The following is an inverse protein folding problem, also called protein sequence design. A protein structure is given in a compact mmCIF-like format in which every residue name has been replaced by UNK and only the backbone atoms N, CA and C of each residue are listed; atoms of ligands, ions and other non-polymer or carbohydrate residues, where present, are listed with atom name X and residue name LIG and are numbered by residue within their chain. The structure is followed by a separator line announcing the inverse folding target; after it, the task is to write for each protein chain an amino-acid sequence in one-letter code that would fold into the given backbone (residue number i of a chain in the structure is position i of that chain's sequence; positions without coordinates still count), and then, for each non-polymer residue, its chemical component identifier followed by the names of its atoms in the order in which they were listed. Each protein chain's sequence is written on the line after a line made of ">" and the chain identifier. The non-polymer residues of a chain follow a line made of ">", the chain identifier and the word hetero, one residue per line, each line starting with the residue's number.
data_IF_722322028427
#
_entry.id   IF_722322028427
#
_cell.length_a   1.000
_cell.length_b   1.000
_cell.length_c   1.000
_cell.angle_alpha   90.00
_cell.angle_beta   90.00
_cell.angle_gamma   90.00
#
_symmetry.space_group_name_H-M   'P 1'
#
loop_
_entity.id
_entity.type
_entity.pdbx_description
1 polymer ?
#
# COMPACT_ATOMS: atom_id res chain seq x y z
N UNK A 1 -10.16 -11.80 16.50
CA UNK A 1 -8.83 -11.30 15.83
C UNK A 1 -8.42 -11.99 14.54
N UNK A 2 -8.35 -11.07 13.67
CA UNK A 2 -8.34 -11.26 12.02
C UNK A 2 -7.20 -12.53 11.84
N UNK A 3 -7.66 -13.70 11.10
CA UNK A 3 -6.94 -14.51 10.20
C UNK A 3 -6.33 -13.97 8.91
N UNK A 4 -5.33 -14.07 9.01
CA UNK A 4 -5.24 -13.71 7.12
C UNK A 4 -4.43 -14.82 6.67
N UNK A 5 -4.88 -14.73 5.15
CA UNK A 5 -4.37 -16.00 4.00
C UNK A 5 -3.10 -16.25 4.32
N UNK A 6 -2.33 -17.51 4.81
CA UNK A 6 -0.95 -17.56 4.80
C UNK A 6 -0.08 -17.44 3.54
N UNK A 7 1.11 -17.29 3.87
CA UNK A 7 1.75 -16.34 2.57
C UNK A 7 2.12 -17.45 1.47
N UNK A 8 2.14 -18.40 1.55
CA UNK A 8 1.54 -19.48 0.56
C UNK A 8 0.77 -20.06 -0.83
N UNK A 9 -0.58 -19.00 0.05
CA UNK A 9 -1.35 -18.74 -0.70
C UNK A 9 -1.23 -17.67 -2.02
N UNK A 10 0.03 -17.19 -1.93
CA UNK A 10 -0.41 -15.70 -2.90
C UNK A 10 0.46 -16.12 -4.06
N UNK A 11 -0.38 -16.16 -5.49
CA UNK A 11 0.41 -16.52 -6.75
C UNK A 11 1.28 -15.54 -6.96
N UNK A 12 2.46 -16.48 -7.82
CA UNK A 12 3.11 -15.19 -8.52
C UNK A 12 2.74 -14.13 -9.10
N UNK A 13 3.04 -13.02 -9.44
CA UNK A 13 2.90 -12.04 -9.82
C UNK A 13 1.26 -11.50 -9.60
N UNK A 14 1.00 -11.30 -8.66
CA UNK A 14 -0.50 -11.56 -8.09
C UNK A 14 -0.80 -9.93 -6.80
N UNK A 15 -0.36 -8.75 -7.39
CA UNK A 15 -0.18 -7.62 -6.33
C UNK A 15 -1.36 -7.13 -6.21
N UNK A 16 -2.45 -7.93 -6.70
CA UNK A 16 -3.92 -7.92 -5.83
C UNK A 16 -3.90 -8.26 -5.07
N UNK A 17 -3.93 -9.54 -4.79
CA UNK A 17 -3.74 -10.37 -4.26
C UNK A 17 -2.80 -10.22 -2.53
N UNK A 18 -2.03 -8.86 -2.47
CA UNK A 18 -1.24 -8.18 -1.48
C UNK A 18 -2.23 -7.24 -0.78
N UNK A 19 -2.03 -6.96 0.59
CA UNK A 19 -2.61 -5.79 0.75
C UNK A 19 -2.32 -5.04 1.00
N UNK A 20 -1.01 -4.59 0.82
CA UNK A 20 0.14 -3.77 0.77
C UNK A 20 0.63 -3.07 -0.84
N UNK A 21 0.51 -4.03 -1.60
CA UNK A 21 0.58 -3.42 -3.31
C UNK A 21 -0.96 -2.99 -3.26
N UNK A 22 -1.94 -3.59 -2.99
CA UNK A 22 -3.53 -2.83 -3.03
C UNK A 22 -3.66 -1.89 -2.32
N UNK A 23 -2.96 -1.68 -1.61
CA UNK A 23 -2.86 -0.25 -0.70
C UNK A 23 -2.03 0.63 -1.50
N UNK A 24 -1.14 0.00 -2.17
CA UNK A 24 -0.30 1.25 -3.18
C UNK A 24 -1.21 1.22 -3.80
N UNK A 25 -1.83 0.98 -4.92
CA UNK A 25 -2.69 1.00 -6.08
C UNK A 25 -3.86 2.16 -5.22
N UNK A 26 -4.92 1.86 -4.21
CA UNK A 26 -5.48 2.55 -3.71
C UNK A 26 -5.00 4.09 -3.69
N UNK A 27 -3.67 3.95 -3.08
CA UNK A 27 -3.40 5.62 -2.40
C UNK A 27 -2.54 6.67 -3.73
N UNK A 28 -2.07 5.71 -4.32
CA UNK A 28 -1.41 5.91 -5.85
C UNK A 28 -2.11 6.77 -6.77
N UNK A 29 -3.72 6.23 -6.95
CA UNK A 29 -4.37 6.19 -7.91
C UNK A 29 -5.62 7.68 -7.34
N UNK A 30 -5.37 8.55 -7.27
CA UNK A 30 -6.94 9.57 -7.00
C UNK A 30 -7.77 10.06 -8.34
N UNK A 31 -7.13 9.13 -9.06
CA UNK A 31 -7.87 9.82 -10.28
C UNK A 31 -6.87 9.91 -12.01
N UNK A 32 -6.02 8.36 -12.11
CA UNK A 32 -5.36 8.85 -13.32
C UNK A 32 -4.19 8.98 -13.36
N UNK A 33 -3.80 10.63 -12.71
CA UNK A 33 -2.75 10.75 -12.79
C UNK A 33 -1.14 9.91 -12.36
N UNK A 34 -0.35 10.34 -12.97
CA UNK A 34 1.07 9.87 -12.83
C UNK A 34 1.85 10.70 -11.72
N UNK A 35 1.92 9.71 -10.66
CA UNK A 35 2.09 10.60 -9.08
C UNK A 35 3.99 11.14 -9.99
N UNK A 36 3.84 12.76 -9.49
CA UNK A 36 4.80 13.56 -10.23
C UNK A 36 6.02 12.68 -9.03
N UNK A 37 6.98 12.06 -9.55
CA UNK A 37 8.36 11.38 -9.07
C UNK A 37 8.90 12.59 -8.42
N UNK A 38 8.95 12.89 -7.23
CA UNK A 38 10.08 13.72 -6.62
C UNK A 38 11.23 13.27 -6.92
N UNK A 39 12.06 14.40 -6.91
CA UNK A 39 13.95 14.27 -7.27
C UNK A 39 13.82 13.90 -5.82
N UNK A 40 14.48 13.19 -5.36
CA UNK A 40 15.27 12.89 -3.69
C UNK A 40 16.97 13.16 -3.94
N UNK A 41 18.11 14.35 -3.55
CA UNK A 41 18.83 14.39 -3.66
C UNK A 41 19.61 13.57 -2.47
N UNK A 42 19.31 12.56 -2.09
CA UNK A 42 19.29 12.18 -0.54
C UNK A 42 18.84 10.65 -0.09
N UNK A 43 19.19 9.52 0.63
CA UNK A 43 18.60 8.67 0.78
C UNK A 43 17.81 9.16 1.98
N UNK A 44 18.19 9.66 3.07
CA UNK A 44 16.99 10.71 4.00
C UNK A 44 16.31 11.58 3.65
N UNK A 45 16.12 12.54 2.22
CA UNK A 45 15.35 12.87 1.91
C UNK A 45 14.56 12.28 1.24
N UNK A 46 14.89 10.84 0.86
CA UNK A 46 13.83 9.82 0.36
C UNK A 46 12.76 8.97 1.84
N UNK A 47 14.02 9.26 2.70
CA UNK A 47 13.22 8.33 3.90
C UNK A 47 12.14 9.33 4.37
N UNK A 48 12.15 10.75 4.80
CA UNK A 48 11.56 11.64 5.28
C UNK A 48 10.49 11.62 4.47
N UNK A 49 10.13 11.54 3.29
CA UNK A 49 8.99 11.67 2.10
C UNK A 49 8.29 10.61 2.64
N UNK A 50 8.96 8.91 2.61
CA UNK A 50 8.27 7.77 3.05
C UNK A 50 6.93 7.74 4.41
N UNK A 51 8.02 8.51 5.60
CA UNK A 51 7.56 8.54 6.53
C UNK A 51 6.27 9.50 6.45
N UNK A 52 6.55 10.92 5.82
CA UNK A 52 5.26 11.51 5.58
C UNK A 52 3.95 11.12 4.43
N UNK A 53 4.17 10.48 3.63
CA UNK A 53 3.23 10.18 3.07
C UNK A 53 2.73 8.43 3.74
N UNK A 54 3.58 7.75 4.90
CA UNK A 54 2.80 7.15 5.50
C UNK A 54 1.83 7.39 6.58
N UNK A 55 2.51 8.89 7.04
CA UNK A 55 1.36 9.22 8.20
C UNK A 55 -0.07 9.71 7.37
N UNK A 56 0.27 10.31 6.11
CA UNK A 56 -1.07 10.80 5.32
C UNK A 56 -1.93 9.68 4.61
N UNK A 57 -1.52 8.63 5.00
CA UNK A 57 -2.29 7.12 4.39
C UNK A 57 -3.47 7.04 5.99
N UNK A 58 -4.57 7.46 5.27
CA UNK A 58 -6.03 7.54 6.37
C UNK A 58 -6.24 5.47 6.72
N UNK A 59 -6.22 5.71 7.85
CA UNK A 59 -6.63 4.30 8.32
C UNK A 59 -7.60 3.52 7.89
N UNK A 60 -8.52 4.19 7.46
CA UNK A 60 -10.20 4.10 6.35
C UNK A 60 -9.13 3.17 5.28
N UNK A 61 -8.13 3.36 5.02
CA UNK A 61 -7.96 2.72 3.32
C UNK A 61 -6.79 1.96 3.85
N UNK A 62 -6.67 1.75 4.96
CA UNK A 62 -5.33 0.68 5.36
C UNK A 62 -6.66 -0.85 5.72
N UNK A 63 -8.05 -0.33 6.41
CA UNK A 63 -9.28 -1.33 6.43
C UNK A 63 -9.40 -1.63 5.49
N UNK A 64 -9.66 -0.71 4.05
CA UNK A 64 -10.25 -1.28 3.02
C UNK A 64 -8.97 -2.29 2.30
N UNK A 65 -8.49 -1.91 1.84
CA UNK A 65 -7.12 -2.55 1.51
C UNK A 65 -6.58 -4.23 2.12
N UNK A 66 -7.10 -4.42 3.29
CA UNK A 66 -6.94 -5.47 4.10
C UNK A 66 -8.18 -6.70 4.24
N UNK A 67 -9.72 -5.52 3.91
CA UNK A 67 -11.03 -6.52 4.19
C UNK A 67 -10.94 -7.62 2.75
N UNK A 68 -10.52 -7.54 1.69
CA UNK A 68 -10.85 -8.75 0.90
C UNK A 68 -9.99 -10.00 1.27
N UNK A 69 -9.10 -9.83 2.42
CA UNK A 69 -8.07 -10.82 2.40
C UNK A 69 -8.28 -11.27 3.93
N UNK A 70 -9.30 -11.08 5.07
CA UNK A 70 -10.00 -11.51 6.32
C UNK A 70 -10.42 -12.51 6.00
N UNK A 71 -10.61 -13.48 6.75
CA UNK A 71 -11.17 -14.62 7.13
C UNK A 71 -12.28 -14.97 7.88
N UNK A 72 -13.07 -14.87 7.68
CA UNK A 72 -14.05 -15.45 8.47
C UNK A 72 -13.87 -16.70 9.32
#
# INVERSE_FOLDING_TARGET
>A
MASFRPADFWPSSSPDVNPLDLLLMLYGDPGGQEPTKPQHTSVEARKATINKEWDNIFGGLIKTSCAPFATY
#
